data_IF_088831124589
#
_entry.id   IF_088831124589
#
_cell.length_a   1.000
_cell.length_b   1.000
_cell.length_c   1.000
_cell.angle_alpha   90.00
_cell.angle_beta   90.00
_cell.angle_gamma   90.00
#
_symmetry.space_group_name_H-M   'P 1'
#
loop_
_entity.id
_entity.type
_entity.pdbx_description
1 polymer ?
#
# COMPACT_ATOMS: atom_id res chain seq x y z
N UNK A 1 -3.13 10.87 6.85
CA UNK A 1 -2.87 12.19 6.68
C UNK A 1 -2.87 13.05 7.55
N UNK A 2 -0.91 13.73 7.32
CA UNK A 2 -0.52 14.51 8.23
C UNK A 2 -1.01 15.93 7.44
N UNK A 3 -2.19 16.81 8.17
CA UNK A 3 -2.27 18.46 7.34
C UNK A 3 -1.05 19.15 7.89
N UNK A 4 -0.01 18.62 8.94
CA UNK A 4 1.09 20.14 8.50
C UNK A 4 1.66 19.45 7.43
N UNK A 5 2.12 18.39 6.95
CA UNK A 5 3.33 17.93 5.98
C UNK A 5 2.60 18.13 4.53
N UNK A 6 1.45 18.55 4.60
CA UNK A 6 0.74 18.95 3.09
C UNK A 6 0.34 20.40 2.79
N UNK A 7 0.22 20.95 4.29
CA UNK A 7 0.39 22.84 4.02
C UNK A 7 1.82 22.83 3.79
N UNK A 8 2.62 22.02 4.61
CA UNK A 8 4.58 22.40 4.32
C UNK A 8 4.55 22.38 2.51
N UNK A 9 4.16 21.00 2.06
CA UNK A 9 4.27 20.67 0.58
C UNK A 9 3.74 21.70 -0.25
N UNK A 10 2.80 22.72 -0.04
CA UNK A 10 2.19 23.36 -0.73
C UNK A 10 2.65 24.91 -0.50
N UNK A 11 3.20 24.80 0.82
CA UNK A 11 4.34 26.11 0.54
C UNK A 11 5.44 26.35 -0.41
N UNK A 12 5.72 25.29 -0.23
CA UNK A 12 7.10 25.17 -1.71
C UNK A 12 6.95 25.78 -3.06
N UNK A 13 7.90 26.38 -3.37
CA UNK A 13 7.85 27.16 -4.73
C UNK A 13 8.50 26.74 -5.82
N UNK A 14 8.92 26.78 -7.13
CA UNK A 14 9.82 26.68 -7.69
C UNK A 14 10.24 25.14 -8.15
N UNK A 15 9.42 24.43 -8.40
CA UNK A 15 8.67 22.76 -8.25
C UNK A 15 7.76 22.91 -9.67
N UNK A 16 8.12 21.88 -10.46
CA UNK A 16 7.12 21.66 -11.75
C UNK A 16 6.08 20.85 -11.45
N UNK A 17 5.02 21.49 -12.03
CA UNK A 17 3.62 20.50 -11.35
C UNK A 17 3.92 19.12 -11.03
N UNK A 18 4.17 18.22 -11.51
CA UNK A 18 4.16 16.87 -11.60
C UNK A 18 5.32 16.81 -9.84
N UNK A 19 6.35 17.71 -9.95
CA UNK A 19 7.43 17.48 -9.00
C UNK A 19 6.77 17.38 -8.03
N UNK A 20 5.58 18.43 -7.52
CA UNK A 20 5.12 19.51 -6.72
C UNK A 20 4.07 18.18 -6.08
N UNK A 21 3.32 17.30 -7.32
CA UNK A 21 2.35 16.52 -6.86
C UNK A 21 2.99 15.20 -6.46
N UNK A 22 3.96 14.68 -6.73
CA UNK A 22 5.51 13.63 -5.90
C UNK A 22 5.11 14.01 -4.38
N UNK A 23 5.76 15.33 -4.46
CA UNK A 23 5.82 15.78 -3.08
C UNK A 23 4.69 15.73 -2.08
N UNK A 24 3.60 16.79 -2.22
CA UNK A 24 2.30 16.42 -1.85
C UNK A 24 1.94 14.81 -1.46
N UNK A 25 2.04 13.95 -2.22
CA UNK A 25 1.62 12.67 -1.87
C UNK A 25 2.52 11.74 -0.75
N UNK A 26 3.75 12.09 -0.80
CA UNK A 26 4.56 11.92 0.32
C UNK A 26 4.52 12.42 1.40
N UNK A 27 4.21 13.68 1.04
CA UNK A 27 3.56 14.44 2.37
C UNK A 27 1.98 14.06 2.94
N UNK A 28 1.40 13.27 2.12
CA UNK A 28 -0.01 12.70 2.53
C UNK A 28 0.38 11.91 3.35
N UNK A 29 1.01 10.82 3.27
CA UNK A 29 1.47 9.63 3.76
C UNK A 29 2.46 9.77 4.98
N UNK A 30 2.85 11.18 5.05
CA UNK A 30 3.73 11.07 6.33
C UNK A 30 3.23 10.60 7.47
N UNK A 31 3.65 10.01 8.28
CA UNK A 31 3.36 10.04 9.73
C UNK A 31 4.60 10.16 10.66
N UNK A 32 4.24 11.25 11.97
CA UNK A 32 5.22 11.55 12.75
C UNK A 32 6.14 10.64 13.40
N UNK A 33 5.45 9.71 13.93
CA UNK A 33 6.15 8.42 14.74
C UNK A 33 6.48 7.35 14.21
N UNK A 34 6.13 7.07 13.26
CA UNK A 34 7.13 6.21 11.70
C UNK A 34 7.58 6.51 11.09
N UNK A 35 7.04 7.74 10.10
CA UNK A 35 7.70 8.32 8.83
C UNK A 35 7.40 8.17 7.79
N UNK A 36 7.62 8.25 6.63
CA UNK A 36 7.25 7.75 4.91
C UNK A 36 7.89 6.92 4.70
N UNK A 37 7.03 5.67 3.75
CA UNK A 37 7.29 4.81 2.97
C UNK A 37 6.60 4.15 2.38
N UNK A 38 5.93 4.79 1.51
CA UNK A 38 5.63 4.55 0.21
C UNK A 38 6.59 3.82 -0.62
N UNK A 39 5.38 2.29 -1.06
CA UNK A 39 6.40 1.49 -2.24
C UNK A 39 6.61 2.50 -3.28
N UNK A 40 6.98 2.51 -3.92
CA UNK A 40 7.61 3.25 -5.31
C UNK A 40 6.30 2.79 -6.28
N UNK A 41 5.75 1.32 -6.62
CA UNK A 41 4.67 1.01 -7.50
C UNK A 41 3.58 2.01 -6.76
N UNK A 42 3.14 2.05 -5.47
CA UNK A 42 2.05 2.83 -5.12
C UNK A 42 2.44 4.18 -5.40
N UNK A 43 3.47 4.77 -4.89
CA UNK A 43 3.66 6.24 -5.16
C UNK A 43 3.58 6.55 -6.60
N UNK A 44 4.16 5.84 -7.69
CA UNK A 44 3.71 6.00 -9.39
C UNK A 44 2.02 5.96 -9.34
N UNK A 45 1.83 4.61 -9.06
CA UNK A 45 0.26 4.89 -9.48
C UNK A 45 -0.67 6.57 -8.55
N UNK A 46 -0.46 6.78 -7.28
CA UNK A 46 -1.44 8.12 -6.95
C UNK A 46 -0.93 8.77 -7.54
N UNK A 47 0.55 9.32 -8.05
CA UNK A 47 1.13 10.44 -8.84
C UNK A 47 0.39 9.88 -10.57
N UNK A 48 -0.23 8.85 -11.09
CA UNK A 48 -0.41 8.79 -12.13
C UNK A 48 0.76 9.55 -13.25
N UNK A 49 2.00 8.31 -12.82
CA UNK A 49 3.21 8.65 -13.52
C UNK A 49 3.89 7.34 -13.58
N UNK A 50 4.94 6.95 -14.60
CA UNK A 50 5.78 5.62 -14.35
C UNK A 50 6.85 6.01 -13.81
N UNK A 51 6.99 4.52 -13.23
CA UNK A 51 8.37 4.80 -12.62
C UNK A 51 9.79 5.25 -12.40
N UNK A 52 9.52 5.46 -13.70
CA UNK A 52 11.34 6.06 -14.40
C UNK A 52 10.76 7.37 -14.33
N UNK A 53 10.21 8.02 -14.44
CA UNK A 53 9.28 9.60 -14.60
C UNK A 53 9.55 9.57 -12.68
N UNK A 54 8.75 9.06 -12.10
CA UNK A 54 8.47 9.37 -10.71
C UNK A 54 10.52 9.24 -10.22
N UNK A 55 11.21 8.54 -10.39
CA UNK A 55 12.48 8.46 -9.92
C UNK A 55 13.17 9.51 -10.59
N UNK A 56 12.83 10.38 -11.50
CA UNK A 56 13.47 12.05 -12.20
C UNK A 56 12.87 13.01 -11.45
N UNK A 57 11.48 12.72 -10.81
CA UNK A 57 10.81 13.37 -9.68
C UNK A 57 11.47 13.40 -8.45
N UNK A 58 11.78 12.37 -7.79
CA UNK A 58 12.16 12.49 -6.61
C UNK A 58 13.83 12.72 -6.75
N UNK A 59 14.56 12.59 -7.85
CA UNK A 59 15.82 13.37 -7.71
C UNK A 59 15.76 14.79 -8.02
N UNK A 60 14.95 15.62 -8.70
CA UNK A 60 14.50 16.51 -8.56
C UNK A 60 14.18 17.49 -7.31
N UNK A 61 13.62 16.21 -6.30
CA UNK A 61 13.31 17.28 -4.83
C UNK A 61 14.15 16.98 -4.24
N UNK A 62 15.40 15.67 -4.52
CA UNK A 62 16.73 15.77 -3.79
C UNK A 62 17.58 16.69 -4.15
N UNK A 63 17.63 16.98 -5.22
CA UNK A 63 18.15 18.35 -5.80
C UNK A 63 17.88 19.47 -5.05
N UNK A 64 16.71 19.52 -4.70
CA UNK A 64 15.97 20.94 -4.17
C UNK A 64 16.21 20.59 -2.77
N UNK A 65 16.90 19.76 -2.03
CA UNK A 65 17.06 19.45 -0.71
C UNK A 65 15.71 19.47 0.09
N UNK A 66 14.38 19.11 -0.18
CA UNK A 66 13.12 18.51 0.14
C UNK A 66 13.14 17.59 0.75
N UNK A 67 13.55 15.93 -0.12
CA UNK A 67 14.24 14.89 0.41
C UNK A 67 14.86 14.02 0.05
N UNK A 68 14.94 13.29 1.14
CA UNK A 68 16.28 12.19 1.08
C UNK A 68 15.62 10.86 1.27
N UNK A 69 16.25 9.90 -0.10
CA UNK A 69 15.76 8.32 0.56
C UNK A 69 16.33 7.54 0.89
N UNK A 70 16.44 6.86 1.68
CA UNK A 70 17.48 6.09 2.90
C UNK A 70 16.65 4.78 2.82
N UNK A 71 17.89 3.66 1.72
CA UNK A 71 17.26 2.31 1.62
C UNK A 71 17.32 1.87 2.90
N UNK A 72 16.32 0.43 2.86
CA UNK A 72 16.74 0.18 4.40
C UNK A 72 16.49 -1.39 3.97
N UNK A 73 17.69 -2.09 5.10
CA UNK A 73 17.19 -3.41 4.85
C UNK A 73 17.34 -4.13 6.63
N UNK A 74 16.64 -5.01 6.56
CA UNK A 74 15.90 -6.14 7.97
C UNK A 74 17.49 -6.25 8.70
N UNK A 75 17.65 -5.70 9.57
CA UNK A 75 19.47 -6.52 10.36
C UNK A 75 19.50 -7.73 10.49
N UNK A 76 18.55 -8.25 10.30
CA UNK A 76 18.60 -10.08 11.37
C UNK A 76 18.39 -10.84 9.02
N UNK A 77 17.06 -10.62 8.95
CA UNK A 77 16.84 -11.51 7.90
C UNK A 77 17.57 -10.88 6.49
N UNK A 78 18.07 -9.86 6.18
CA UNK A 78 19.12 -9.41 5.27
C UNK A 78 17.96 -9.00 3.90
N UNK A 79 17.38 -8.83 4.16
CA UNK A 79 16.07 -7.89 2.97
C UNK A 79 15.72 -6.88 2.67
N UNK A 80 15.54 -6.43 1.82
CA UNK A 80 15.41 -5.24 1.28
C UNK A 80 13.86 -4.96 1.84
N UNK A 81 13.80 -3.72 2.60
CA UNK A 81 12.80 -2.76 3.39
C UNK A 81 12.41 -1.89 2.33
N UNK A 82 10.92 -1.42 2.39
CA UNK A 82 10.77 -0.39 1.82
C UNK A 82 11.46 0.99 2.53
N UNK A 83 11.73 1.36 1.18
CA UNK A 83 12.72 2.91 1.29
C UNK A 83 12.21 3.97 2.00
N UNK A 84 12.69 4.64 3.20
CA UNK A 84 12.37 5.41 4.01
C UNK A 84 12.69 7.01 3.17
N UNK A 85 11.58 7.61 2.98
CA UNK A 85 11.81 8.98 2.39
C UNK A 85 11.79 10.04 3.74
N UNK A 86 12.83 10.57 3.59
CA UNK A 86 13.02 12.08 4.99
C UNK A 86 12.59 13.28 4.31
N UNK A 87 11.75 13.76 5.00
CA UNK A 87 11.03 15.06 3.74
C UNK A 87 11.58 16.13 4.77
N UNK A 88 12.15 17.37 4.19
CA UNK A 88 12.90 18.65 4.01
C UNK A 88 12.95 19.30 5.40
N UNK A 89 11.11 19.05 6.24
CA UNK A 89 10.79 19.63 7.48
C UNK A 89 11.10 18.93 8.84
N UNK A 90 11.24 17.31 8.62
CA UNK A 90 11.64 16.52 9.56
C UNK A 90 13.08 17.01 10.33
N UNK A 91 12.75 16.55 11.85
CA UNK A 91 14.00 16.89 12.66
C UNK A 91 15.04 16.16 12.24
N UNK A 92 16.04 16.95 12.14
CA UNK A 92 17.75 16.37 11.86
C UNK A 92 17.50 15.67 10.49
N UNK A 93 16.96 16.94 9.56
CA UNK A 93 16.72 16.77 8.09
C UNK A 93 18.19 17.44 7.62
N UNK A 94 18.78 16.28 7.07
CA UNK A 94 20.44 16.74 5.91
C UNK A 94 20.10 16.21 4.83
N UNK A 95 20.41 17.47 3.78
CA UNK A 95 20.11 16.99 2.63
C UNK A 95 21.59 16.30 2.08
N UNK A 96 20.83 15.18 1.11
CA UNK A 96 22.42 13.99 0.60
C UNK A 96 23.25 15.22 -0.15
N UNK A 97 23.89 15.36 0.45
CA UNK A 97 25.29 15.44 -0.95
C UNK A 97 25.71 14.18 -1.42
N UNK A 98 25.27 14.06 -2.67
CA UNK A 98 25.80 13.05 -3.45
C UNK A 98 27.00 12.72 -3.44
N UNK A 99 27.75 11.76 -2.71
CA UNK A 99 29.30 11.00 -2.78
C UNK A 99 28.77 10.27 -4.37
N UNK A 100 30.11 10.27 -5.21
CA UNK A 100 30.10 10.12 -6.71
C UNK A 100 29.97 8.17 -6.48
N UNK A 101 29.13 8.30 -6.76
CA UNK A 101 28.36 6.67 -6.96
C UNK A 101 29.56 6.01 -7.68
N UNK A 102 30.22 5.03 -7.24
CA UNK A 102 30.98 4.30 -8.07
C UNK A 102 30.13 3.25 -8.79
N UNK A 103 30.38 3.46 -9.94
CA UNK A 103 30.16 3.03 -11.47
C UNK A 103 30.32 1.02 -10.98
N UNK A 104 28.98 0.82 -10.58
CA UNK A 104 28.69 -0.90 -10.63
C UNK A 104 27.85 -1.13 -11.83
N UNK A 105 29.03 -0.98 -13.12
CA UNK A 105 28.57 -1.34 -14.62
C UNK A 105 28.33 -2.72 -14.56
N UNK A 106 27.26 -4.06 -14.43
CA UNK A 106 27.19 -4.94 -15.01
C UNK A 106 27.17 -5.57 -16.01
N UNK A 107 28.26 -5.74 -16.54
CA UNK A 107 28.55 -5.84 -17.35
C UNK A 107 29.66 -7.27 -17.58
N UNK A 108 29.23 -7.90 -18.76
CA UNK A 108 29.69 -9.73 -18.49
C UNK A 108 31.28 -9.50 -18.80
N UNK A 109 32.09 -10.37 -17.76
CA UNK A 109 33.43 -11.20 -18.02
C UNK A 109 33.19 -11.88 -19.55
N UNK A 110 33.38 -11.70 -20.63
CA UNK A 110 33.82 -12.96 -21.63
C UNK A 110 34.81 -12.72 -21.85
N UNK A 111 36.17 -14.15 -21.59
CA UNK A 111 37.12 -14.53 -21.77
C UNK A 111 37.23 -14.20 -22.86
N UNK A 112 39.11 -13.66 -23.35
CA UNK A 112 39.88 -13.49 -24.27
C UNK A 112 40.98 -14.01 -23.78
N UNK A 113 41.94 -15.10 -23.33
CA UNK A 113 42.75 -15.35 -23.48
C UNK A 113 44.16 -15.14 -23.94
N UNK A 114 44.94 -14.34 -23.40
CA UNK A 114 46.25 -14.12 -23.79
C UNK A 114 46.95 -14.34 -25.09
N UNK A 115 48.27 -14.02 -25.01
CA UNK A 115 49.66 -14.50 -25.27
C UNK A 115 50.82 -13.17 -25.39
N UNK A 116 51.86 -13.46 -24.33
CA UNK A 116 53.11 -12.58 -24.71
C UNK A 116 53.40 -10.95 -24.53
N UNK A 117 53.87 -10.71 -23.61
CA UNK A 117 55.45 -10.26 -23.32
C UNK A 117 56.45 -10.03 -24.57
N UNK A 118 56.82 -9.05 -24.36
CA UNK A 118 58.50 -8.65 -24.13
C UNK A 118 58.44 -7.45 -23.45
N UNK A 119 59.28 -7.07 -22.28
CA UNK A 119 59.95 -5.68 -22.32
C UNK A 119 60.81 -5.34 -22.90
N UNK A 120 61.67 -4.60 -22.00
CA UNK A 120 61.68 -3.15 -21.77
C UNK A 120 62.96 -2.63 -22.59
N UNK A 121 63.09 -1.27 -22.64
CA UNK A 121 64.32 -0.71 -21.91
C UNK A 121 65.08 0.69 -23.28
N UNK A 122 64.77 1.64 -23.21
CA UNK A 122 65.48 2.81 -23.24
C UNK A 122 66.71 3.10 -24.23
N UNK A 123 66.59 4.74 -24.42
CA UNK A 123 67.79 5.38 -24.71
C UNK A 123 68.59 5.11 -26.26
N UNK A 124 67.98 6.79 -26.81
CA UNK A 124 69.19 7.61 -27.72
C UNK A 124 68.95 7.31 -28.95
N UNK A 125 68.67 8.41 -29.44
CA UNK A 125 68.85 9.12 -31.04
C UNK A 125 70.12 8.94 -31.03
N UNK A 126 70.81 10.05 -32.97
CA UNK A 126 70.26 9.79 -33.65
C UNK A 126 71.15 9.11 -34.95
N UNK A 127 70.39 8.99 -36.39
CA UNK A 127 71.20 9.55 -37.42
C UNK A 127 70.06 9.86 -38.71
N UNK A 128 70.02 10.60 -39.78
CA UNK A 128 69.19 11.17 -39.97
C UNK A 128 69.48 10.56 -41.88
N UNK A 129 68.37 10.41 -42.76
CA UNK A 129 67.62 11.33 -43.59
C UNK A 129 66.53 10.92 -44.65
N UNK A 130 65.75 12.24 -44.58
CA UNK A 130 64.43 12.85 -45.12
C UNK A 130 64.57 12.24 -46.52
N UNK A 131 63.33 12.44 -47.10
CA UNK A 131 62.69 13.51 -46.95
C UNK A 131 60.98 13.62 -47.04
N UNK A 132 60.29 14.97 -47.21
CA UNK A 132 58.93 15.29 -47.68
C UNK A 132 58.16 15.12 -47.05
N UNK A 133 57.35 16.52 -46.30
CA UNK A 133 55.95 17.29 -47.14
C UNK A 133 56.05 18.95 -46.10
N UNK A 134 55.56 19.40 -46.72
CA UNK A 134 55.50 21.33 -46.04
C UNK A 134 54.21 21.36 -45.43
N UNK A 135 54.59 21.68 -44.20
CA UNK A 135 53.52 22.57 -43.57
C UNK A 135 53.49 23.55 -43.43
N UNK A 136 52.62 24.65 -44.11
CA UNK A 136 52.47 25.56 -44.20
C UNK A 136 51.33 26.61 -43.12
N UNK A 137 52.38 27.36 -42.08
CA UNK A 137 51.33 28.40 -40.95
C UNK A 137 50.49 29.06 -41.33
N UNK A 138 48.92 29.41 -40.36
CA UNK A 138 48.99 29.82 -39.39
C UNK A 138 47.75 30.43 -38.92
N UNK A 139 47.69 30.61 -37.26
CA UNK A 139 46.32 30.47 -36.94
C UNK A 139 45.53 32.07 -36.64
N UNK A 140 44.68 32.21 -36.76
CA UNK A 140 44.32 32.95 -35.75
C UNK A 140 42.72 33.67 -35.63
N UNK A 141 41.83 32.44 -34.56
CA UNK A 141 40.55 32.76 -34.17
C UNK A 141 39.92 32.35 -33.08
N UNK A 142 39.66 32.37 -32.12
CA UNK A 142 39.48 31.05 -30.91
C UNK A 142 37.81 31.98 -30.47
N UNK A 143 37.10 31.21 -30.11
CA UNK A 143 36.20 31.76 -29.45
C UNK A 143 36.38 30.67 -28.19
N UNK A 144 36.12 31.79 -26.91
CA UNK A 144 36.53 31.17 -25.59
C UNK A 144 35.16 30.15 -24.83
N UNK A 145 35.10 28.83 -24.39
CA UNK A 145 34.18 28.45 -23.70
C UNK A 145 34.84 26.93 -22.99
N UNK A 146 35.36 27.11 -21.76
CA UNK A 146 35.91 26.25 -20.77
C UNK A 146 34.99 24.90 -20.63
N UNK A 147 34.28 24.45 -21.24
CA UNK A 147 33.69 23.14 -21.21
C UNK A 147 33.56 21.88 -21.80
N UNK A 148 34.02 20.85 -20.98
CA UNK A 148 34.32 20.12 -21.58
C UNK A 148 32.80 19.03 -21.93
N UNK A 149 32.78 18.56 -23.32
CA UNK A 149 31.70 18.11 -23.58
C UNK A 149 31.47 16.84 -23.12
N UNK A 150 30.05 16.79 -22.67
CA UNK A 150 29.57 15.27 -21.94
C UNK A 150 29.56 14.03 -22.97
N UNK A 151 29.79 13.07 -22.63
CA UNK A 151 29.58 11.83 -23.99
C UNK A 151 28.23 11.71 -24.03
N UNK A 152 27.73 12.11 -25.07
CA UNK A 152 25.91 12.17 -25.24
C UNK A 152 26.09 10.97 -25.76
N UNK A 153 25.01 10.25 -25.44
CA UNK A 153 24.85 8.53 -25.76
C UNK A 153 24.39 8.74 -27.52
N UNK A 154 24.60 7.44 -28.34
CA UNK A 154 24.72 7.65 -29.34
C UNK A 154 22.69 7.20 -29.24
N UNK A 155 21.74 7.69 -30.13
CA UNK A 155 20.41 7.60 -30.63
C UNK A 155 20.60 7.15 -31.94
N UNK A 156 19.67 5.63 -31.88
CA UNK A 156 19.02 5.09 -32.99
C UNK A 156 18.27 5.63 -33.76
N UNK A 157 17.82 5.66 -34.81
CA UNK A 157 16.64 6.16 -35.70
C UNK A 157 15.80 6.10 -35.37
N UNK A 158 15.05 7.08 -34.20
CA UNK A 158 13.59 7.41 -33.89
C UNK A 158 13.84 8.87 -33.06
N UNK A 159 13.64 9.96 -33.80
CA UNK A 159 13.77 11.19 -33.23
C UNK A 159 12.92 12.16 -31.70
N UNK A 160 12.05 11.21 -31.34
CA UNK A 160 11.59 11.18 -30.27
C UNK A 160 10.95 10.62 -29.12
N UNK A 161 11.94 10.48 -28.25
CA UNK A 161 10.99 10.02 -26.92
C UNK A 161 10.14 10.92 -26.89
N UNK A 162 8.85 9.55 -26.75
CA UNK A 162 7.54 10.29 -26.10
C UNK A 162 7.81 10.03 -24.56
N UNK A 163 8.03 11.03 -24.09
CA UNK A 163 7.72 10.74 -22.33
C UNK A 163 6.01 11.27 -22.15
N UNK A 164 5.40 11.68 -23.09
CA UNK A 164 3.65 11.84 -22.60
C UNK A 164 3.24 10.90 -23.46
N UNK A 165 2.94 9.55 -23.10
CA UNK A 165 1.49 8.57 -23.10
C UNK A 165 0.37 9.37 -22.41
N UNK A 166 0.58 10.76 -22.33
CA UNK A 166 -0.82 11.31 -21.81
C UNK A 166 -2.20 10.83 -22.93
N UNK A 167 -2.36 9.89 -22.12
CA UNK A 167 -3.77 10.02 -22.60
C UNK A 167 -4.95 11.29 -22.83
N UNK A 168 -4.67 12.19 -23.71
CA UNK A 168 -5.70 13.39 -23.40
C UNK A 168 -6.96 13.15 -23.54
N UNK A 169 -7.11 13.55 -22.15
CA UNK A 169 -8.50 13.49 -22.39
C UNK A 169 -8.68 15.18 -22.31
N UNK A 170 -9.30 15.10 -23.50
CA UNK A 170 -10.01 16.64 -23.73
C UNK A 170 -10.04 17.62 -22.17
N UNK A 171 -9.96 18.85 -23.09
CA UNK A 171 -10.44 19.89 -21.74
C UNK A 171 -11.88 19.83 -21.55
N UNK A 172 -12.72 19.47 -20.54
CA UNK A 172 -14.17 19.87 -20.15
C UNK A 172 -14.05 21.32 -20.88
N UNK A 173 -14.62 21.82 -22.04
CA UNK A 173 -15.05 23.22 -22.32
C UNK A 173 -16.28 23.49 -21.94
N UNK A 174 -16.50 23.31 -20.87
CA UNK A 174 -17.64 23.68 -20.26
C UNK A 174 -17.36 24.01 -18.17
N UNK A 175 -17.70 25.29 -17.74
CA UNK A 175 -17.42 25.06 -16.36
C UNK A 175 -17.99 23.83 -15.93
N UNK A 176 -17.55 23.09 -14.99
CA UNK A 176 -18.28 21.78 -14.00
C UNK A 176 -19.56 22.80 -13.78
N UNK A 177 -20.75 22.88 -14.32
CA UNK A 177 -21.80 22.61 -13.21
C UNK A 177 -21.85 21.73 -12.63
N UNK A 178 -21.75 22.25 -10.96
CA UNK A 178 -21.90 20.64 -10.39
C UNK A 178 -23.09 19.77 -10.56
N UNK A 179 -23.73 20.07 -11.60
CA UNK A 179 -25.07 19.76 -11.98
C UNK A 179 -25.17 18.96 -13.59
N UNK A 180 -24.16 18.22 -13.93
CA UNK A 180 -23.85 17.46 -15.39
C UNK A 180 -23.27 15.74 -14.99
N UNK A 181 -23.64 15.22 -13.76
CA UNK A 181 -23.24 14.26 -13.68
C UNK A 181 -24.50 13.04 -13.48
N UNK A 182 -25.57 13.69 -13.69
CA UNK A 182 -27.30 13.39 -13.04
C UNK A 182 -27.52 12.26 -14.46
N UNK A 183 -26.02 11.71 -15.01
CA UNK A 183 -26.90 10.28 -15.84
C UNK A 183 -27.51 9.52 -14.80
N UNK A 184 -28.63 9.75 -15.21
CA UNK A 184 -29.55 8.54 -14.90
C UNK A 184 -29.70 6.97 -14.13
N UNK A 185 -29.18 7.09 -13.19
CA UNK A 185 -28.60 6.17 -12.14
C UNK A 185 -29.65 6.23 -10.90
N UNK A 186 -30.59 5.48 -10.63
CA UNK A 186 -32.04 5.68 -9.72
C UNK A 186 -31.14 5.88 -8.62
N UNK A 187 -31.04 7.49 -7.95
CA UNK A 187 -31.07 7.30 -6.66
C UNK A 187 -31.73 7.10 -6.10
N UNK A 188 -31.09 6.33 -4.55
CA UNK A 188 -32.15 5.74 -3.84
C UNK A 188 -32.87 6.72 -3.24
N UNK A 189 -34.54 5.84 -3.17
CA UNK A 189 -35.22 6.65 -2.85
C UNK A 189 -35.44 6.96 -1.35
N UNK A 190 -35.91 8.55 -1.59
CA UNK A 190 -35.31 8.90 -0.23
C UNK A 190 -35.88 8.66 1.28
N UNK A 191 -37.13 7.79 0.84
CA UNK A 191 -38.39 7.26 2.13
C UNK A 191 -37.18 6.20 2.38
N UNK A 192 -37.24 5.20 1.68
CA UNK A 192 -35.97 4.11 2.10
C UNK A 192 -34.47 4.79 3.00
N UNK A 193 -33.51 5.57 2.66
CA UNK A 193 -33.05 6.32 3.16
C UNK A 193 -33.34 6.90 4.32
N UNK A 194 -34.21 7.28 4.53
CA UNK A 194 -34.96 8.16 5.82
C UNK A 194 -35.16 6.82 7.11
N UNK A 195 -35.66 5.34 6.20
CA UNK A 195 -36.44 4.24 6.93
C UNK A 195 -34.85 3.78 7.59
N UNK A 196 -33.82 3.52 6.69
CA UNK A 196 -32.69 3.33 7.16
C UNK A 196 -32.08 4.30 8.64
N UNK A 197 -31.94 5.56 8.29
CA UNK A 197 -31.84 6.19 9.65
C UNK A 197 -32.27 5.53 10.36
N UNK A 198 -33.21 5.86 10.59
CA UNK A 198 -34.60 5.77 11.26
C UNK A 198 -33.96 3.97 11.96
N UNK A 199 -33.88 3.39 11.61
CA UNK A 199 -33.41 1.57 11.63
C UNK A 199 -32.08 1.84 12.50
N UNK A 200 -31.41 2.70 12.09
CA UNK A 200 -30.16 3.51 12.78
C UNK A 200 -30.03 4.21 14.13
N UNK A 201 -31.21 4.78 14.70
CA UNK A 201 -31.55 5.57 15.51
C UNK A 201 -30.90 6.90 15.68
N UNK A 202 -30.95 7.08 13.66
CA UNK A 202 -30.48 8.88 13.22
C UNK A 202 -31.21 9.37 12.93
N UNK A 203 -31.37 10.69 13.26
CA UNK A 203 -32.43 11.77 13.30
C UNK A 203 -31.58 12.14 11.69
N UNK A 204 -33.16 12.22 10.69
CA UNK A 204 -32.46 12.92 9.47
C UNK A 204 -32.41 14.32 9.33
N UNK A 205 -33.18 15.23 10.30
CA UNK A 205 -32.58 16.71 10.30
C UNK A 205 -31.62 16.88 11.18
N UNK A 206 -30.74 15.85 11.83
CA UNK A 206 -29.73 16.41 12.25
C UNK A 206 -28.72 15.24 12.38
N UNK A 207 -27.84 14.93 10.84
CA UNK A 207 -27.40 13.88 10.68
C UNK A 207 -25.73 14.45 10.60
N UNK A 208 -24.82 13.55 11.29
CA UNK A 208 -23.45 13.51 10.97
C UNK A 208 -22.87 13.62 9.79
N UNK A 209 -21.99 14.95 9.75
CA UNK A 209 -21.02 15.23 8.31
C UNK A 209 -20.95 13.96 7.50
N UNK A 210 -20.74 13.08 8.27
CA UNK A 210 -20.44 11.12 7.34
C UNK A 210 -21.69 10.66 7.11
N UNK A 211 -22.90 11.17 7.28
CA UNK A 211 -23.99 10.54 6.91
C UNK A 211 -25.00 11.99 6.13
N UNK A 212 -24.38 12.84 5.98
CA UNK A 212 -24.62 13.84 4.49
C UNK A 212 -24.31 13.64 3.57
N UNK A 213 -24.98 14.25 2.33
CA UNK A 213 -25.17 14.19 0.79
C UNK A 213 -24.71 13.01 0.47
N UNK A 214 -24.04 12.77 -0.62
CA UNK A 214 -24.28 12.10 -1.91
C UNK A 214 -23.61 10.66 -0.97
N UNK A 215 -22.11 10.69 -0.53
CA UNK A 215 -21.56 9.64 -0.32
C UNK A 215 -22.19 8.35 0.46
N UNK A 216 -23.13 8.69 1.35
CA UNK A 216 -23.67 7.26 2.74
C UNK A 216 -24.85 6.91 1.41
N UNK A 217 -25.49 7.56 0.18
CA UNK A 217 -26.26 6.84 -0.44
C UNK A 217 -25.49 6.06 -1.62
N UNK A 218 -23.96 6.37 -1.90
CA UNK A 218 -23.66 5.29 -2.65
C UNK A 218 -23.10 3.93 -2.36
N UNK A 219 -22.75 4.36 -0.33
CA UNK A 219 -22.63 2.95 0.11
C UNK A 219 -23.85 2.01 -0.09
N UNK A 220 -24.87 2.77 0.66
CA UNK A 220 -26.32 1.81 0.27
C UNK A 220 -26.75 1.40 -0.90
N UNK A 221 -26.39 2.10 -2.24
CA UNK A 221 -26.53 1.66 -3.44
C UNK A 221 -25.80 0.24 -3.63
N UNK A 222 -24.49 0.41 -3.23
CA UNK A 222 -23.53 -1.05 -3.32
C UNK A 222 -24.06 -2.43 -2.45
N UNK A 223 -24.42 -1.90 -1.13
CA UNK A 223 -25.36 -3.05 -0.59
C UNK A 223 -26.37 -3.89 -1.66
N UNK A 224 -27.40 -2.80 -2.02
CA UNK A 224 -27.90 -3.29 -3.33
C UNK A 224 -27.44 -3.91 -4.50
N UNK A 225 -26.94 -3.10 -5.03
CA UNK A 225 -26.37 -3.31 -6.60
C UNK A 225 -24.93 -4.66 -6.35
N UNK A 226 -23.99 -4.83 -5.38
CA UNK A 226 -23.38 -5.32 -5.58
C UNK A 226 -23.38 -6.50 -4.38
N UNK A 227 -24.41 -6.31 -3.80
CA UNK A 227 -24.59 -7.69 -2.50
C UNK A 227 -25.57 -8.27 -2.51
N UNK A 228 -26.54 -7.62 -3.20
CA UNK A 228 -27.83 -8.27 -3.88
C UNK A 228 -28.69 -8.16 -2.78
N UNK A 229 -28.29 -7.43 -1.74
CA UNK A 229 -29.58 -7.08 -0.72
C UNK A 229 -30.62 -6.45 -1.46
N UNK A 230 -31.64 -6.77 -0.89
CA UNK A 230 -33.08 -5.55 -1.00
C UNK A 230 -33.36 -4.91 0.15
N UNK A 231 -34.13 -3.63 0.13
CA UNK A 231 -34.20 -2.77 1.04
C UNK A 231 -34.56 -3.20 2.01
N UNK A 232 -35.55 -4.30 2.68
CA UNK A 232 -35.91 -5.03 3.33
C UNK A 232 -34.84 -5.10 4.34
N UNK A 233 -33.92 -6.38 4.11
CA UNK A 233 -32.81 -6.68 4.32
C UNK A 233 -31.84 -5.65 4.83
N UNK A 234 -31.49 -4.78 4.24
CA UNK A 234 -30.87 -3.67 4.28
C UNK A 234 -31.41 -2.96 6.09
N UNK A 235 -32.27 -2.53 5.55
CA UNK A 235 -33.27 -1.70 7.27
C UNK A 235 -33.25 -3.11 8.33
N UNK A 236 -33.42 -4.47 8.48
CA UNK A 236 -33.27 -5.39 8.92
C UNK A 236 -31.84 -5.69 9.43
N UNK A 237 -30.78 -5.39 8.59
CA UNK A 237 -29.71 -5.80 9.29
C UNK A 237 -28.91 -4.67 9.90
N UNK A 238 -29.41 -3.69 9.52
CA UNK A 238 -28.93 -2.31 10.30
C UNK A 238 -30.06 -2.16 11.74
N UNK A 239 -31.12 -2.83 12.22
CA UNK A 239 -31.63 -2.80 13.38
C UNK A 239 -31.05 -3.83 13.92
N UNK A 240 -30.56 -5.00 13.54
CA UNK A 240 -29.93 -5.93 14.49
C UNK A 240 -28.65 -5.33 14.88
N UNK A 241 -28.22 -4.83 13.48
CA UNK A 241 -26.68 -4.26 14.15
C UNK A 241 -26.77 -2.95 15.86
N UNK A 242 -28.05 -2.53 15.56
CA UNK A 242 -28.29 -1.40 16.44
C UNK A 242 -28.70 -2.15 18.13
N UNK A 243 -28.67 -3.51 18.20
CA UNK A 243 -29.59 -4.30 18.92
C UNK A 243 -27.86 -5.17 19.29
N UNK A 244 -27.12 -5.02 18.59
CA UNK A 244 -25.65 -5.57 18.90
C UNK A 244 -24.44 -4.02 19.21
N UNK A 245 -24.96 -3.24 18.62
CA UNK A 245 -24.00 -2.02 19.16
C UNK A 245 -25.17 -0.87 19.44
N UNK A 246 -25.50 -0.32 20.60
CA UNK A 246 -26.63 0.33 20.80
C UNK A 246 -25.58 2.04 20.25
N UNK A 247 -24.68 2.16 20.22
CA UNK A 247 -23.87 3.80 20.07
C UNK A 247 -24.07 3.87 18.09
N UNK A 248 -24.84 4.92 17.46
CA UNK A 248 -24.81 4.81 15.96
C UNK A 248 -23.69 5.00 15.50
N UNK A 249 -23.82 4.13 14.31
CA UNK A 249 -22.56 3.68 13.57
C UNK A 249 -22.09 4.89 13.07
N UNK A 250 -20.25 5.55 13.03
CA UNK A 250 -19.84 6.54 12.66
C UNK A 250 -19.76 6.35 11.24
N UNK A 251 -20.17 6.10 10.54
CA UNK A 251 -20.63 5.97 9.00
C UNK A 251 -21.06 4.96 8.57
N UNK A 252 -21.69 4.91 7.58
CA UNK A 252 -22.53 3.69 6.68
C UNK A 252 -21.68 2.40 6.26
N UNK A 253 -20.23 2.83 5.96
CA UNK A 253 -19.05 2.32 5.88
C UNK A 253 -18.80 0.73 6.97
N UNK A 254 -19.22 1.51 8.41
CA UNK A 254 -19.38 0.57 9.45
C UNK A 254 -20.00 -1.03 9.56
N UNK A 255 -21.36 -0.69 8.35
CA UNK A 255 -22.33 -1.69 8.34
C UNK A 255 -21.14 -2.80 7.00
N UNK A 256 -20.46 -2.31 6.21
CA UNK A 256 -20.32 -3.11 5.19
C UNK A 256 -20.33 -4.22 5.33
N UNK A 257 -19.46 -4.96 6.69
CA UNK A 257 -19.23 -6.16 7.28
C UNK A 257 -20.33 -6.87 7.95
N UNK A 258 -21.36 -6.17 7.97
CA UNK A 258 -22.99 -6.88 8.53
C UNK A 258 -23.44 -7.15 7.00
N UNK A 259 -23.65 -6.04 6.57
CA UNK A 259 -24.00 -6.33 4.83
C UNK A 259 -23.69 -7.32 4.01
N UNK A 260 -22.51 -7.62 3.98
CA UNK A 260 -21.74 -9.09 3.22
C UNK A 260 -21.95 -10.34 4.07
N UNK A 261 -22.19 -10.32 5.33
CA UNK A 261 -22.83 -11.15 6.01
C UNK A 261 -23.63 -11.84 6.10
N UNK A 262 -25.11 -10.54 5.91
CA UNK A 262 -26.29 -10.79 5.48
C UNK A 262 -26.22 -11.49 3.80
N UNK A 263 -25.54 -11.22 2.95
CA UNK A 263 -25.31 -11.35 1.75
C UNK A 263 -24.81 -12.54 1.62
N UNK A 264 -24.20 -13.26 2.30
CA UNK A 264 -23.54 -14.74 2.25
C UNK A 264 -24.75 -15.61 2.93
N UNK A 265 -25.06 -15.19 3.68
CA UNK A 265 -26.50 -15.95 4.67
C UNK A 265 -27.75 -15.80 3.34
N UNK A 266 -27.83 -15.35 2.50
CA UNK A 266 -28.83 -14.83 1.68
C UNK A 266 -28.48 -16.01 0.35
N UNK A 267 -27.32 -16.06 0.25
CA UNK A 267 -27.21 -16.78 -0.89
C UNK A 267 -26.74 -18.53 -0.50
N UNK A 268 -26.52 -18.31 1.01
CA UNK A 268 -26.69 -19.85 1.21
C UNK A 268 -27.95 -20.17 1.49
N UNK A 269 -29.18 -19.46 2.02
CA UNK A 269 -30.68 -19.82 2.21
C UNK A 269 -31.33 -19.89 0.98
N UNK A 270 -30.99 -19.47 -0.07
CA UNK A 270 -31.37 -19.35 -1.68
C UNK A 270 -33.14 -18.52 -1.38
N UNK A 271 -32.94 -17.82 -0.67
CA UNK A 271 -34.62 -17.16 -0.77
C UNK A 271 -34.14 -15.45 -0.86
N UNK A 272 -34.89 -14.88 -1.77
CA UNK A 272 -34.88 -13.38 -2.21
C UNK A 272 -35.82 -13.30 -0.80
N UNK A 273 -35.77 -12.17 -0.37
CA UNK A 273 -36.75 -11.58 0.87
C UNK A 273 -37.97 -11.42 0.12
N UNK A 274 -39.06 -11.63 -0.01
CA UNK A 274 -39.52 -11.35 -0.61
C UNK A 274 -41.04 -10.08 0.42
N UNK A 275 -41.56 -9.11 0.11
CA UNK A 275 -41.96 -8.07 0.93
C UNK A 275 -43.08 -8.87 1.55
N UNK A 276 -43.55 -8.73 3.31
CA UNK A 276 -45.01 -9.09 3.78
C UNK A 276 -45.14 -10.10 3.74
N UNK A 277 -44.77 -11.20 4.81
CA UNK A 277 -45.62 -12.14 4.99
C UNK A 277 -45.11 -12.63 6.00
N UNK A 278 -45.72 -12.45 7.56
CA UNK A 278 -45.89 -13.02 8.70
C UNK A 278 -46.45 -14.86 8.73
N UNK A 279 -44.78 -15.32 8.78
CA UNK A 279 -44.96 -16.61 8.57
C UNK A 279 -43.62 -17.70 9.47
N UNK A 280 -43.73 -18.00 10.75
CA UNK A 280 -43.29 -19.10 11.70
C UNK A 280 -42.32 -19.88 10.52
N UNK A 281 -41.36 -20.04 9.86
CA UNK A 281 -40.10 -21.12 9.59
C UNK A 281 -38.63 -21.38 10.15
N UNK A 282 -39.16 -21.71 10.66
CA UNK A 282 -37.63 -22.73 11.74
C UNK A 282 -37.04 -23.50 10.74
N UNK A 283 -35.98 -22.58 10.18
CA UNK A 283 -34.84 -22.86 9.44
C UNK A 283 -33.88 -23.12 10.12
N UNK A 284 -33.41 -24.70 10.32
CA UNK A 284 -32.31 -25.06 10.97
C UNK A 284 -30.81 -24.35 10.52
N UNK A 285 -29.98 -23.77 10.69
CA UNK A 285 -28.98 -22.85 10.31
C UNK A 285 -28.38 -24.41 11.38
N UNK A 286 -27.43 -24.98 10.86
CA UNK A 286 -26.21 -26.11 11.37
C UNK A 286 -25.26 -24.64 12.45
N UNK A 287 -25.40 -24.06 13.28
CA UNK A 287 -24.81 -23.26 14.35
C UNK A 287 -24.92 -24.50 15.64
N UNK A 288 -23.66 -24.92 15.48
CA UNK A 288 -23.23 -26.14 17.04
C UNK A 288 -23.73 -24.70 18.16
N UNK A 289 -24.91 -24.06 18.20
CA UNK A 289 -24.92 -23.71 19.78
C UNK A 289 -24.59 -24.46 20.19
N UNK A 290 -23.24 -24.75 21.13
CA UNK A 290 -22.96 -25.49 21.98
C UNK A 290 -23.97 -24.11 23.08
N UNK A 291 -24.67 -24.79 23.92
CA UNK A 291 -25.16 -23.80 24.74
C UNK A 291 -24.48 -23.26 25.50
N UNK A 292 -24.67 -22.24 26.35
CA UNK A 292 -23.00 -21.78 27.41
C UNK A 292 -23.94 -22.47 28.85
N UNK A 293 -23.06 -24.25 28.75
CA UNK A 293 -22.76 -24.69 30.10
C UNK A 293 -21.95 -24.01 30.35
N UNK A 294 -21.72 -24.27 31.71
CA UNK A 294 -20.15 -23.81 32.52
C UNK A 294 -19.11 -23.51 31.93
N UNK A 295 -18.58 -22.43 31.08
CA UNK A 295 -17.03 -22.23 30.76
C UNK A 295 -16.45 -23.23 31.61
N UNK A 296 -15.75 -24.32 30.21
CA UNK A 296 -14.91 -25.67 31.39
C UNK A 296 -13.50 -25.05 32.15
N UNK A 297 -13.78 -24.98 33.33
CA UNK A 297 -12.85 -24.50 34.46
C UNK A 297 -11.20 -24.58 33.76
N UNK A 298 -10.44 -24.15 34.29
CA UNK A 298 -8.98 -24.04 33.96
C UNK A 298 -8.68 -25.81 34.08
N UNK A 299 -8.91 -25.91 35.45
CA UNK A 299 -8.67 -27.57 36.04
C UNK A 299 -9.31 -28.51 34.98
N UNK A 300 -10.57 -28.32 34.69
CA UNK A 300 -11.63 -29.51 33.90
C UNK A 300 -10.65 -29.75 32.31
N UNK A 301 -10.41 -28.29 31.34
CA UNK A 301 -9.53 -28.35 30.17
C UNK A 301 -8.16 -29.06 30.43
N UNK A 302 -7.46 -28.85 31.79
CA UNK A 302 -5.70 -29.45 32.21
C UNK A 302 -5.98 -30.66 32.09
N UNK A 303 -7.04 -31.40 32.81
CA UNK A 303 -7.30 -32.79 33.00
C UNK A 303 -7.93 -33.33 31.71
N UNK A 304 -8.80 -32.72 30.57
CA UNK A 304 -8.79 -32.88 29.50
C UNK A 304 -7.72 -33.06 28.68
N UNK A 305 -7.06 -31.93 28.75
CA UNK A 305 -5.43 -32.33 27.88
C UNK A 305 -4.52 -33.44 28.45
N UNK A 306 -4.56 -33.02 29.70
CA UNK A 306 -3.62 -34.54 30.17
C UNK A 306 -4.32 -35.84 29.75
N UNK A 307 -5.21 -36.24 29.75
CA UNK A 307 -5.92 -37.48 28.97
C UNK A 307 -5.22 -37.47 27.77
N UNK A 308 -5.13 -36.58 26.77
CA UNK A 308 -4.87 -36.75 25.55
C UNK A 308 -3.56 -36.95 25.77
N UNK A 309 -2.71 -36.31 26.66
CA UNK A 309 -1.13 -36.53 26.22
C UNK A 309 -1.01 -37.80 26.88
N UNK A 310 -1.30 -38.01 28.00
CA UNK A 310 -1.30 -39.60 28.33
C UNK A 310 -1.25 -40.80 27.34
N UNK A 311 -2.95 -40.49 26.76
CA UNK A 311 -3.23 -41.86 26.21
C UNK A 311 -2.02 -41.42 24.88
N UNK A 312 -2.08 -42.47 23.84
CA UNK A 312 -1.19 -42.66 22.36
C UNK A 312 -2.28 -42.40 21.67
N UNK A 313 -3.42 -41.46 21.65
CA UNK A 313 -4.72 -40.79 20.74
C UNK A 313 -3.46 -39.71 20.03
N UNK A 314 -3.64 -39.61 18.36
CA UNK A 314 -2.92 -38.43 17.69
C UNK A 314 -3.02 -37.30 17.98
N UNK A 315 -2.52 -36.42 18.79
CA UNK A 315 -2.29 -34.65 19.06
C UNK A 315 -1.13 -33.79 18.03
N UNK A 316 -2.40 -32.99 17.65
CA UNK A 316 -1.94 -32.04 16.49
C UNK A 316 -0.77 -31.40 16.97
N UNK A 317 -0.18 -30.83 16.24
CA UNK A 317 1.01 -29.93 16.72
C UNK A 317 0.14 -28.27 17.07
N UNK A 318 0.92 -27.57 17.94
CA UNK A 318 -0.25 -26.36 18.60
C UNK A 318 -1.37 -26.66 19.23
N UNK A 319 -2.15 -28.23 19.79
CA UNK A 319 -3.35 -28.06 20.01
C UNK A 319 -3.08 -27.73 21.26
N UNK A 320 -2.31 -27.46 22.06
CA UNK A 320 -2.08 -27.28 23.73
C UNK A 320 -1.24 -25.72 23.34
N UNK A 321 -2.18 -24.77 24.27
CA UNK A 321 -1.36 -23.04 24.64
C UNK A 321 -0.85 -23.31 25.70
N UNK A 322 0.13 -22.56 25.58
CA UNK A 322 1.15 -22.86 26.81
C UNK A 322 0.73 -22.52 28.38
N UNK A 323 -0.34 -21.69 28.54
CA UNK A 323 -1.34 -21.72 29.55
C UNK A 323 -2.15 -23.17 30.40
N UNK A 324 -2.24 -23.57 28.90
CA UNK A 324 -2.79 -25.08 29.32
C UNK A 324 -1.94 -25.70 30.02
N UNK A 325 -0.94 -26.25 29.34
CA UNK A 325 0.54 -26.68 29.30
C UNK A 325 1.22 -26.89 31.09
N UNK A 326 1.11 -25.32 31.23
CA UNK A 326 1.59 -24.81 32.25
C UNK A 326 0.64 -25.44 33.52
N UNK A 327 -0.56 -24.92 33.10
CA UNK A 327 -1.39 -26.05 34.57
C UNK A 327 -1.47 -26.94 34.51
N UNK A 328 -1.14 -27.89 33.41
CA UNK A 328 -1.00 -29.41 33.60
C UNK A 328 -0.03 -30.01 34.37
N UNK A 329 1.16 -29.26 34.44
CA UNK A 329 2.14 -29.25 34.82
C UNK A 329 2.18 -29.14 36.57
N UNK A 330 1.61 -27.69 36.92
CA UNK A 330 1.27 -27.20 37.82
C UNK A 330 0.35 -28.32 38.98
N UNK A 331 -0.23 -28.73 38.34
CA UNK A 331 -1.30 -30.18 39.18
C UNK A 331 -1.14 -31.25 38.69
N UNK A 332 0.31 -31.30 38.66
CA UNK A 332 1.00 -32.40 38.39
C UNK A 332 0.49 -34.06 37.31
N UNK A 333 -0.35 -33.75 36.53
CA UNK A 333 -1.47 -34.03 35.68
C UNK A 333 -0.56 -34.75 34.40
N UNK A 334 0.63 -34.50 33.82
CA UNK A 334 1.50 -34.59 32.98
C UNK A 334 3.24 -34.60 33.17
N UNK A 335 3.89 -35.28 32.95
CA UNK A 335 5.31 -34.81 33.11
C UNK A 335 6.20 -34.35 32.01
N UNK A 336 6.57 -33.72 32.37
CA UNK A 336 7.52 -32.65 31.34
C UNK A 336 8.13 -34.05 30.41
N UNK A 337 8.44 -34.61 30.75
CA UNK A 337 9.43 -35.75 29.68
C UNK A 337 8.18 -36.25 28.79
N UNK A 338 6.79 -36.71 29.48
CA UNK A 338 5.88 -36.83 28.71
C UNK A 338 5.03 -35.83 27.31
N UNK A 339 5.29 -34.72 27.51
CA UNK A 339 5.13 -33.63 26.70
C UNK A 339 5.91 -33.22 25.94
N UNK A 340 7.59 -33.50 26.28
CA UNK A 340 8.35 -33.80 24.88
C UNK A 340 8.03 -34.34 23.91
N UNK A 341 8.05 -35.85 24.96
CA UNK A 341 8.06 -36.82 23.42
C UNK A 341 6.46 -37.02 22.86
N UNK A 342 5.58 -35.86 22.66
CA UNK A 342 4.60 -35.84 22.17
C UNK A 342 5.02 -34.30 21.77
N UNK A 343 5.87 -33.97 21.02
CA UNK A 343 6.13 -32.60 20.32
C UNK A 343 5.61 -31.42 20.72
N UNK A 344 5.32 -31.51 22.59
CA UNK A 344 4.66 -30.15 22.89
C UNK A 344 5.89 -29.56 23.54
N UNK A 345 6.20 -28.19 23.24
CA UNK A 345 7.51 -27.64 23.57
C UNK A 345 7.09 -26.36 24.53
#
# INVERSE_FOLDING_TARGET
MSHEATNWAIKQRGLKPTTKIVLWHLCDRFNPDYGCFPSQERLAHDCEISRSTLNEHIGQLEAAGLLRRVPRIHPVTKRQMPTRYILGFEPGFTPHAPDPCPETGHGHADDAAGVADIGPFDAETPDMAEPCLNSGHGCAARPVSDFTPDPCPENAESRVRNPDTNPVREPLSKPVKEEEDARAREAIPDDFFEELLKALGLDPTSLPGWWQGWPPREHVRRWRDDLGLDEAAIIEVAGESRRTHPEPPDGPKALDRAMQRASQRLKQTGARIAMNGSANTAGRSRQKNRSPGPMPSADEKAAFYAELVNSDRFLPANTISNSIRDAMLERGLVTVERLRARGVR
#
